data_IF_180060530808
#
_entry.id   IF_180060530808
#
_cell.length_a   1.000
_cell.length_b   1.000
_cell.length_c   1.000
_cell.angle_alpha   90.00
_cell.angle_beta   90.00
_cell.angle_gamma   90.00
#
_symmetry.space_group_name_H-M   'P 1'
#
loop_
_entity.id
_entity.type
_entity.pdbx_description
1 polymer ?
#
# COMPACT_ATOMS: atom_id res chain seq x y z
N UNK A 1 -21.21 -82.04 -16.14
CA UNK A 1 -21.51 -81.80 -17.27
C UNK A 1 -21.03 -81.07 -18.13
N UNK A 2 -20.89 -80.84 -19.53
CA UNK A 2 -21.00 -79.39 -19.89
C UNK A 2 -22.04 -78.58 -20.07
N UNK A 3 -22.53 -77.24 -19.72
CA UNK A 3 -22.09 -76.41 -21.49
C UNK A 3 -21.64 -75.15 -21.29
N UNK A 4 -21.02 -74.13 -21.81
CA UNK A 4 -20.49 -73.26 -22.28
C UNK A 4 -21.72 -72.18 -22.72
N UNK A 5 -20.54 -70.62 -22.76
CA UNK A 5 -21.31 -69.58 -23.83
C UNK A 5 -22.77 -68.41 -22.96
N UNK A 6 -22.00 -67.53 -23.25
CA UNK A 6 -21.29 -66.32 -23.41
C UNK A 6 -21.38 -65.07 -22.96
N UNK A 7 -20.91 -64.15 -22.28
CA UNK A 7 -20.88 -63.05 -22.05
C UNK A 7 -20.92 -62.22 -22.99
N UNK A 8 -22.31 -61.40 -22.65
CA UNK A 8 -22.08 -59.84 -24.34
C UNK A 8 -21.83 -58.86 -23.82
N UNK A 9 -20.40 -58.24 -24.48
CA UNK A 9 -20.03 -56.45 -23.49
C UNK A 9 -21.45 -55.59 -23.91
N UNK A 10 -22.46 -54.75 -23.78
CA UNK A 10 -22.66 -53.39 -23.87
C UNK A 10 -23.71 -53.55 -22.77
N UNK A 11 -23.18 -51.76 -22.40
CA UNK A 11 -24.27 -50.96 -21.04
C UNK A 11 -25.20 -51.48 -20.59
N UNK A 12 -24.99 -50.82 -19.02
CA UNK A 12 -25.07 -49.30 -18.97
C UNK A 12 -24.66 -49.78 -17.27
N UNK A 13 -23.62 -48.97 -16.64
CA UNK A 13 -23.93 -47.88 -16.44
C UNK A 13 -24.38 -46.70 -15.66
N UNK A 14 -24.78 -47.45 -14.58
CA UNK A 14 -25.94 -46.69 -13.84
C UNK A 14 -26.14 -47.70 -12.23
N UNK A 15 -24.64 -47.34 -11.54
CA UNK A 15 -24.66 -47.72 -9.73
C UNK A 15 -23.39 -46.99 -8.97
N UNK A 16 -22.65 -46.15 -9.18
CA UNK A 16 -21.45 -45.64 -8.92
C UNK A 16 -21.29 -44.43 -8.46
N UNK A 17 -22.15 -43.52 -8.09
CA UNK A 17 -22.02 -42.20 -8.19
C UNK A 17 -23.42 -41.92 -6.95
N UNK A 18 -23.03 -41.87 -5.47
CA UNK A 18 -23.81 -41.68 -4.43
C UNK A 18 -22.80 -41.04 -3.28
N UNK A 19 -21.59 -40.98 -3.26
CA UNK A 19 -21.33 -40.53 -2.27
C UNK A 19 -20.28 -39.37 -2.18
N UNK A 20 -20.44 -38.16 -2.79
CA UNK A 20 -19.69 -36.92 -2.78
C UNK A 20 -20.53 -35.54 -2.92
N UNK A 21 -21.01 -35.70 -1.97
CA UNK A 21 -21.97 -34.48 -1.79
C UNK A 21 -21.93 -33.68 -0.44
N UNK A 22 -20.75 -33.31 -0.31
CA UNK A 22 -20.55 -32.46 0.64
C UNK A 22 -20.13 -31.60 -0.12
N UNK A 23 -21.02 -30.38 0.03
CA UNK A 23 -20.43 -28.95 -0.49
C UNK A 23 -19.16 -28.36 0.01
N UNK A 24 -19.00 -27.77 -1.13
CA UNK A 24 -17.50 -27.13 -0.35
C UNK A 24 -18.59 -26.01 0.12
N UNK A 25 -18.29 -25.16 1.28
CA UNK A 25 -18.86 -23.95 1.69
C UNK A 25 -17.47 -22.76 1.71
N UNK A 26 -17.59 -22.45 -0.05
CA UNK A 26 -16.77 -21.41 -0.55
C UNK A 26 -17.31 -20.13 0.19
N UNK A 27 -16.41 -19.65 0.76
CA UNK A 27 -16.82 -18.48 1.11
C UNK A 27 -16.71 -17.06 -0.04
N UNK A 28 -17.91 -16.32 0.13
CA UNK A 28 -18.11 -15.61 -1.22
C UNK A 28 -17.05 -14.90 -1.30
N UNK A 29 -16.90 -14.39 -3.11
CA UNK A 29 -15.64 -13.98 -3.58
C UNK A 29 -15.53 -12.77 -3.37
N UNK A 30 -14.82 -11.88 -2.79
CA UNK A 30 -14.67 -10.16 -2.30
C UNK A 30 -14.67 -9.41 -3.54
N UNK A 31 -15.44 -8.90 -4.23
CA UNK A 31 -15.66 -8.14 -5.38
C UNK A 31 -14.87 -7.07 -5.02
N UNK A 32 -13.95 -6.61 -5.80
CA UNK A 32 -13.79 -4.80 -5.93
C UNK A 32 -14.75 -3.95 -6.49
N UNK A 33 -14.07 -2.63 -5.56
CA UNK A 33 -15.70 -1.97 -6.04
C UNK A 33 -14.79 -0.52 -6.27
N UNK A 34 -13.17 -0.32 -6.19
CA UNK A 34 -12.84 0.69 -5.78
C UNK A 34 -11.05 -0.16 -5.05
N UNK A 35 -9.77 0.25 -6.02
CA UNK A 35 -8.74 -0.61 -5.90
C UNK A 35 -6.98 0.41 -6.22
N UNK A 36 -6.31 0.44 -5.28
CA UNK A 36 -5.07 1.47 -4.57
C UNK A 36 -4.34 1.13 -6.47
N UNK A 37 -4.24 -0.01 -6.58
CA UNK A 37 -3.73 -0.61 -7.92
C UNK A 37 -4.18 -0.29 -9.52
N UNK A 38 -5.49 0.49 -9.43
CA UNK A 38 -6.43 0.27 -10.71
C UNK A 38 -5.99 2.38 -10.84
N UNK A 39 -5.87 2.96 -9.89
CA UNK A 39 -5.95 4.15 -10.05
C UNK A 39 -4.75 4.98 -10.08
N UNK A 40 -4.71 6.53 -10.25
CA UNK A 40 -3.25 6.79 -11.16
C UNK A 40 -3.73 8.06 -10.83
N UNK A 41 -2.68 9.20 -10.00
CA UNK A 41 -2.85 10.72 -9.62
C UNK A 41 -2.95 11.70 -10.59
N UNK A 42 -4.26 12.71 -10.27
CA UNK A 42 -4.77 13.51 -11.87
C UNK A 42 -5.45 12.54 -12.55
N UNK A 43 -5.78 11.14 -12.64
CA UNK A 43 -7.15 10.49 -13.53
C UNK A 43 -8.14 10.72 -12.89
N UNK A 44 -9.07 10.13 -13.66
CA UNK A 44 -10.32 10.47 -14.36
C UNK A 44 -10.74 9.63 -12.67
N UNK A 45 -11.90 9.80 -12.33
CA UNK A 45 -12.59 9.78 -10.79
C UNK A 45 -12.71 7.69 -11.51
N UNK A 46 -12.66 6.57 -10.65
CA UNK A 46 -12.73 5.43 -11.08
C UNK A 46 -14.53 5.04 -11.53
N UNK A 47 -14.02 4.57 -12.93
CA UNK A 47 -15.82 4.58 -13.49
C UNK A 47 -16.44 3.59 -12.64
N UNK A 48 -18.04 4.06 -12.47
CA UNK A 48 -19.08 3.25 -11.48
C UNK A 48 -19.29 4.67 -10.36
N UNK A 49 -18.46 5.20 -9.90
CA UNK A 49 -18.03 6.14 -8.78
C UNK A 49 -18.33 8.05 -9.75
N UNK A 50 -19.45 7.86 -9.28
CA UNK A 50 -20.49 9.50 -9.69
C UNK A 50 -20.36 10.33 -8.36
N UNK A 51 -20.02 11.74 -8.52
CA UNK A 51 -19.64 12.53 -7.61
C UNK A 51 -21.32 13.18 -7.82
N UNK A 52 -21.66 13.58 -6.90
CA UNK A 52 -23.04 14.31 -6.36
C UNK A 52 -22.76 15.37 -5.68
N UNK A 53 -23.13 16.92 -5.84
CA UNK A 53 -22.77 17.83 -5.31
C UNK A 53 -21.28 17.97 -4.97
N UNK A 54 -20.64 17.65 -5.39
CA UNK A 54 -18.78 17.89 -5.27
C UNK A 54 -17.97 16.66 -6.06
N UNK A 55 -16.79 17.78 -6.87
CA UNK A 55 -16.05 16.40 -7.36
C UNK A 55 -15.39 15.70 -6.99
N UNK A 56 -15.41 14.67 -7.74
CA UNK A 56 -14.69 13.65 -7.30
C UNK A 56 -12.95 13.83 -8.07
N UNK A 57 -12.36 13.40 -7.15
CA UNK A 57 -10.78 13.20 -7.77
C UNK A 57 -10.25 12.55 -7.14
N UNK A 58 -9.09 11.96 -7.83
CA UNK A 58 -7.97 11.06 -7.71
C UNK A 58 -6.93 11.86 -8.13
N UNK A 59 -6.44 11.51 -6.03
CA UNK A 59 -5.14 11.98 -5.92
C UNK A 59 -4.31 11.08 -5.28
N UNK A 60 -2.90 11.57 -5.61
CA UNK A 60 -1.80 10.65 -4.73
C UNK A 60 -2.26 11.02 -3.20
N UNK A 61 -1.72 10.16 -2.23
CA UNK A 61 -2.09 10.79 -0.99
C UNK A 61 -0.60 10.68 -1.11
N UNK A 62 -0.18 12.04 -0.79
CA UNK A 62 1.47 11.83 -0.65
C UNK A 62 2.06 11.65 0.84
N UNK A 63 0.90 11.62 1.35
CA UNK A 63 0.94 11.20 2.91
C UNK A 63 0.52 9.82 3.16
N UNK A 64 1.05 9.08 3.04
CA UNK A 64 0.68 7.75 4.64
C UNK A 64 0.34 6.13 3.41
N UNK A 65 1.13 5.13 3.56
CA UNK A 65 0.40 4.20 4.12
C UNK A 65 -0.63 3.15 3.44
N UNK A 66 -0.72 3.39 2.06
CA UNK A 66 -1.56 2.68 1.18
C UNK A 66 -0.49 2.45 -0.35
N UNK A 67 -0.12 0.99 -0.52
CA UNK A 67 1.03 0.67 -1.68
C UNK A 67 0.26 0.64 -2.97
N UNK A 68 -0.40 1.66 -3.49
CA UNK A 68 -1.21 1.95 -4.21
C UNK A 68 0.03 3.54 -4.92
N UNK A 69 -1.31 4.19 -5.86
CA UNK A 69 -0.66 4.98 -6.45
C UNK A 69 -1.53 6.96 -6.85
N UNK A 70 -2.57 6.24 -5.85
CA UNK A 70 -3.62 7.29 -5.91
C UNK A 70 -4.78 6.64 -5.17
N UNK A 71 -5.67 7.80 -4.12
CA UNK A 71 -6.71 7.45 -3.34
C UNK A 71 -7.87 7.88 -4.10
N UNK A 72 -9.24 7.95 -3.74
CA UNK A 72 -10.23 8.68 -4.07
C UNK A 72 -10.93 9.60 -2.97
N UNK A 73 -10.55 10.90 -3.51
CA UNK A 73 -10.75 12.20 -2.86
C UNK A 73 -12.24 12.78 -3.06
N UNK A 74 -12.56 12.84 -1.82
CA UNK A 74 -13.99 13.81 -2.27
C UNK A 74 -13.36 15.17 -1.69
N UNK A 75 -13.72 16.53 -2.64
CA UNK A 75 -13.64 17.55 -2.06
C UNK A 75 -14.29 19.05 -2.18
N UNK A 76 -14.57 19.03 -1.00
CA UNK A 76 -15.38 20.22 -0.66
C UNK A 76 -14.70 22.04 -0.13
N UNK A 77 -13.49 22.08 0.00
CA UNK A 77 -13.11 22.80 0.87
C UNK A 77 -12.92 24.37 -0.19
N UNK A 78 -13.28 24.56 -1.15
CA UNK A 78 -13.48 25.56 -1.98
C UNK A 78 -14.93 26.06 -2.24
N UNK A 79 -15.94 25.17 -1.53
CA UNK A 79 -17.32 25.13 -2.00
C UNK A 79 -17.64 26.72 -1.07
N UNK A 80 -18.50 27.91 -1.84
CA UNK A 80 -19.12 28.35 -1.45
C UNK A 80 -20.23 28.56 -0.12
N UNK A 81 -20.84 27.24 -0.20
CA UNK A 81 -21.87 26.87 0.77
C UNK A 81 -21.28 25.64 1.59
N UNK A 82 -22.15 25.86 2.90
CA UNK A 82 -22.19 24.75 3.82
C UNK A 82 -22.80 23.46 3.41
N UNK A 83 -23.29 23.04 2.23
CA UNK A 83 -24.25 21.82 1.63
C UNK A 83 -23.61 20.54 1.98
N UNK A 84 -23.85 19.79 1.59
CA UNK A 84 -23.71 18.36 1.42
C UNK A 84 -22.76 17.59 0.21
N UNK A 85 -21.81 17.38 -0.11
CA UNK A 85 -21.38 16.24 -1.03
C UNK A 85 -21.19 15.09 -1.03
N UNK A 86 -21.14 14.07 -1.95
CA UNK A 86 -20.67 12.84 -2.16
C UNK A 86 -20.54 11.72 -3.25
N UNK A 87 -19.91 10.80 -2.81
CA UNK A 87 -19.53 10.21 -4.37
C UNK A 87 -19.61 8.88 -3.59
N UNK A 88 -20.44 8.41 -5.31
CA UNK A 88 -20.80 7.15 -4.88
C UNK A 88 -20.78 5.85 -6.40
N UNK A 89 -20.82 4.62 -5.84
CA UNK A 89 -20.52 3.33 -7.00
C UNK A 89 -22.07 2.69 -6.53
N UNK A 90 -22.95 2.60 -7.83
CA UNK A 90 -24.32 1.71 -7.50
C UNK A 90 -24.06 0.89 -8.26
N UNK A 91 -25.09 -0.08 -6.63
CA UNK A 91 -25.02 -1.70 -6.99
C UNK A 91 -26.24 -2.13 -6.97
N UNK A 92 -26.83 -3.02 -8.44
CA UNK A 92 -28.25 -3.86 -8.34
C UNK A 92 -28.23 -4.64 -7.41
N UNK A 93 -29.02 -5.00 -6.35
CA UNK A 93 -29.06 -6.37 -5.79
C UNK A 93 -29.92 -6.90 -5.80
N UNK A 94 -30.71 -6.99 -6.57
CA UNK A 94 -31.90 -7.50 -7.03
C UNK A 94 -33.19 -7.16 -7.71
N UNK A 95 -33.73 -8.21 -8.55
CA UNK A 95 -35.04 -7.32 -9.29
C UNK A 95 -35.68 -6.48 -8.83
N UNK A 96 -36.77 -5.84 -8.88
CA UNK A 96 -37.38 -5.10 -8.53
C UNK A 96 -39.09 -6.08 -7.93
N UNK A 97 -39.54 -6.17 -6.78
CA UNK A 97 -40.57 -7.15 -6.52
C UNK A 97 -41.73 -6.85 -7.90
N UNK A 98 -42.05 -7.73 -8.41
CA UNK A 98 -43.33 -7.80 -9.76
C UNK A 98 -44.12 -6.58 -8.90
N UNK A 99 -44.79 -5.78 -9.37
CA UNK A 99 -45.90 -5.16 -8.75
C UNK A 99 -47.21 -5.95 -9.01
N UNK A 100 -48.45 -5.81 -8.35
CA UNK A 100 -49.51 -6.13 -8.89
C UNK A 100 -50.07 -5.37 -9.57
N UNK A 101 -50.32 -5.63 -10.88
CA UNK A 101 -50.37 -4.24 -11.67
C UNK A 101 -51.43 -3.51 -11.28
N UNK A 102 -51.19 -2.49 -11.23
CA UNK A 102 -51.91 -1.26 -10.68
C UNK A 102 -52.95 -0.36 -11.46
N UNK A 103 -53.54 -0.83 -12.45
CA UNK A 103 -54.50 -0.31 -13.67
C UNK A 103 -55.40 -1.50 -14.14
N UNK A 104 -56.21 -1.88 -13.67
CA UNK A 104 -57.76 -1.90 -13.91
C UNK A 104 -58.75 -1.66 -13.02
N UNK A 105 -59.33 0.14 -12.72
CA UNK A 105 -60.77 0.15 -11.99
C UNK A 105 -62.01 0.03 -13.27
N UNK A 106 -62.76 -1.47 -12.82
CA UNK A 106 -63.54 -1.77 -13.42
C UNK A 106 -64.50 -2.23 -12.09
N UNK A 107 -66.04 -1.96 -11.74
CA UNK A 107 -66.36 -2.79 -10.52
C UNK A 107 -66.81 -3.83 -10.84
N UNK A 108 -66.24 -5.11 -10.56
CA UNK A 108 -66.83 -6.34 -10.58
C UNK A 108 -66.13 -7.36 -9.40
N UNK A 109 -67.21 -7.40 -9.15
CA UNK A 109 -66.88 -8.64 -7.79
C UNK A 109 -65.80 -8.88 -6.66
N UNK A 110 -65.41 -9.23 -5.52
CA UNK A 110 -64.70 -9.99 -4.47
C UNK A 110 -64.76 -11.21 -4.49
N UNK A 111 -62.98 -11.64 -5.46
CA UNK A 111 -62.74 -12.86 -5.24
C UNK A 111 -61.69 -13.37 -5.34
N UNK A 112 -60.73 -12.48 -5.32
CA UNK A 112 -59.10 -12.66 -5.71
C UNK A 112 -58.24 -12.36 -4.51
N UNK A 113 -57.73 -13.49 -3.82
CA UNK A 113 -57.15 -13.41 -2.76
C UNK A 113 -55.78 -12.55 -3.13
N UNK A 114 -55.55 -11.98 -2.75
CA UNK A 114 -54.58 -10.71 -2.69
C UNK A 114 -52.82 -11.90 -2.70
N UNK A 115 -52.16 -12.52 -3.35
CA UNK A 115 -51.19 -13.30 -3.12
C UNK A 115 -50.02 -13.00 -2.32
N UNK A 116 -49.60 -13.12 -1.22
CA UNK A 116 -48.81 -12.41 -0.42
C UNK A 116 -47.45 -12.06 -1.15
N UNK A 117 -47.40 -10.72 -1.26
CA UNK A 117 -45.68 -10.33 -2.06
C UNK A 117 -44.42 -11.22 -1.20
N UNK A 118 -44.09 -12.50 -1.51
CA UNK A 118 -43.10 -12.78 -0.95
C UNK A 118 -42.13 -12.41 -0.54
N UNK A 119 -41.94 -12.47 1.00
CA UNK A 119 -40.62 -11.36 1.06
C UNK A 119 -39.54 -11.74 0.67
N UNK A 120 -38.68 -10.88 0.07
CA UNK A 120 -37.68 -11.47 -0.92
C UNK A 120 -36.39 -11.88 0.11
N UNK A 121 -36.06 -12.80 -0.86
CA UNK A 121 -34.82 -13.80 0.36
C UNK A 121 -33.75 -12.64 1.10
N UNK A 122 -33.67 -13.37 2.81
CA UNK A 122 -32.48 -12.17 3.30
C UNK A 122 -31.36 -12.19 2.43
N UNK A 123 -30.90 -11.37 2.09
CA UNK A 123 -29.36 -10.69 1.49
C UNK A 123 -29.04 -10.49 2.83
N UNK A 124 -27.67 -10.61 2.89
CA UNK A 124 -26.42 -9.87 3.45
C UNK A 124 -25.54 -9.19 2.98
N UNK A 125 -24.72 -7.60 3.28
CA UNK A 125 -24.08 -7.37 2.24
C UNK A 125 -22.62 -7.30 3.27
N UNK A 126 -21.31 -7.35 3.11
CA UNK A 126 -20.42 -7.36 3.88
C UNK A 126 -19.98 -6.41 3.31
N UNK A 127 -19.13 -5.03 3.55
CA UNK A 127 -18.69 -3.99 2.96
C UNK A 127 -17.27 -3.69 3.84
N UNK A 128 -16.38 -3.58 3.35
CA UNK A 128 -14.86 -2.61 4.07
C UNK A 128 -14.51 -1.71 3.14
N UNK A 129 -13.86 -1.11 3.23
CA UNK A 129 -12.22 0.54 3.01
C UNK A 129 -11.78 0.61 3.72
N UNK A 130 -11.07 1.86 3.19
CA UNK A 130 -10.42 2.45 4.02
C UNK A 130 -10.57 3.64 3.68
N UNK A 131 -10.82 4.52 5.15
CA UNK A 131 -11.08 5.72 4.85
C UNK A 131 -9.85 6.97 5.92
N UNK A 132 -9.81 8.25 5.48
CA UNK A 132 -9.23 9.32 5.80
C UNK A 132 -9.78 10.48 5.68
N UNK A 133 -9.63 11.68 6.94
CA UNK A 133 -10.34 12.71 6.53
C UNK A 133 -9.18 14.00 7.51
N UNK A 134 -9.49 15.14 6.43
CA UNK A 134 -8.89 16.31 7.01
C UNK A 134 -9.48 16.69 8.34
N UNK A 135 -8.13 17.64 9.32
CA UNK A 135 -8.85 18.26 10.36
C UNK A 135 -9.84 18.68 10.33
N UNK A 136 -10.88 18.17 11.33
CA UNK A 136 -12.50 19.20 11.64
C UNK A 136 -13.61 18.47 9.86
N UNK A 137 -12.83 17.72 9.51
CA UNK A 137 -14.35 17.09 8.36
C UNK A 137 -15.28 16.35 9.09
N UNK A 138 -16.50 16.35 8.31
CA UNK A 138 -17.36 15.28 8.80
C UNK A 138 -17.63 14.23 7.80
N UNK A 139 -17.31 13.56 7.43
CA UNK A 139 -17.42 12.21 6.47
C UNK A 139 -18.08 11.07 6.98
N UNK A 140 -19.21 10.62 6.36
CA UNK A 140 -19.92 9.07 6.54
C UNK A 140 -19.27 8.73 5.32
N UNK A 141 -18.49 7.09 5.65
CA UNK A 141 -18.42 6.32 5.01
C UNK A 141 -19.94 5.00 4.82
N UNK A 142 -20.07 5.27 3.83
CA UNK A 142 -22.04 4.47 4.10
C UNK A 142 -22.33 3.53 3.13
N UNK A 143 -23.50 2.12 3.31
CA UNK A 143 -24.53 1.51 2.67
C UNK A 143 -25.76 2.38 2.60
N UNK A 144 -26.23 2.59 1.19
CA UNK A 144 -27.13 3.58 1.21
C UNK A 144 -28.42 2.81 0.63
N UNK A 145 -29.36 2.30 0.99
CA UNK A 145 -30.29 1.51 0.45
C UNK A 145 -31.23 2.26 -0.24
N UNK A 146 -31.84 1.98 -1.61
CA UNK A 146 -32.97 2.22 -2.50
C UNK A 146 -33.50 0.96 -3.12
N UNK A 147 -35.38 1.74 -3.35
CA UNK A 147 -36.00 0.63 -3.36
C UNK A 147 -35.63 1.40 -5.67
N UNK A 148 -36.49 0.82 -6.47
CA UNK A 148 -36.09 0.96 -7.94
C UNK A 148 -36.36 2.43 -8.45
N UNK A 149 -37.93 2.92 -7.30
CA UNK A 149 -38.21 3.80 -7.29
C UNK A 149 -38.04 5.31 -6.84
N UNK A 150 -36.75 5.09 -5.94
CA UNK A 150 -36.18 5.79 -4.84
C UNK A 150 -36.95 6.53 -3.89
N UNK A 151 -38.12 5.89 -3.76
CA UNK A 151 -39.88 6.27 -3.00
C UNK A 151 -39.07 5.80 -1.05
N UNK A 152 -38.43 4.53 -1.00
CA UNK A 152 -37.79 3.93 0.27
C UNK A 152 -36.24 4.40 -0.07
N UNK A 153 -35.49 4.80 1.07
CA UNK A 153 -33.96 4.91 0.98
C UNK A 153 -33.46 5.23 2.79
N UNK A 154 -32.36 4.24 2.86
CA UNK A 154 -32.08 4.32 3.78
C UNK A 154 -30.52 4.29 4.28
N UNK A 155 -30.17 4.88 5.12
CA UNK A 155 -28.11 4.82 4.99
C UNK A 155 -27.60 4.37 6.62
N UNK A 156 -27.14 3.46 5.89
CA UNK A 156 -26.39 2.61 7.10
C UNK A 156 -24.84 3.27 7.33
N UNK A 157 -24.71 3.80 8.37
CA UNK A 157 -23.38 4.07 8.22
C UNK A 157 -22.25 3.03 8.47
N UNK A 158 -20.98 2.90 7.60
CA UNK A 158 -19.77 1.64 7.75
C UNK A 158 -19.03 2.54 8.77
N UNK A 159 -18.72 3.94 9.22
CA UNK A 159 -18.23 4.28 9.33
C UNK A 159 -18.63 5.91 9.72
N UNK A 160 -18.25 6.98 10.73
CA UNK A 160 -18.55 8.24 10.35
C UNK A 160 -17.84 9.11 11.31
N UNK A 161 -17.02 9.84 11.11
CA UNK A 161 -15.95 10.86 11.00
C UNK A 161 -16.56 11.89 11.17
N UNK A 162 -16.10 12.71 12.46
CA UNK A 162 -16.25 14.08 12.67
C UNK A 162 -15.09 15.16 13.06
N UNK A 163 -14.06 14.34 13.22
CA UNK A 163 -12.73 14.77 13.40
C UNK A 163 -11.44 14.71 12.50
N UNK A 164 -10.63 14.81 12.31
CA UNK A 164 -9.03 14.27 11.81
C UNK A 164 -8.93 12.64 12.11
N UNK A 165 -8.79 11.97 10.84
CA UNK A 165 -8.41 10.34 10.41
C UNK A 165 -7.54 10.00 10.22
N UNK A 166 -6.19 9.55 10.43
CA UNK A 166 -5.95 8.69 9.12
C UNK A 166 -6.08 7.49 8.81
N UNK A 167 -5.72 7.26 7.61
CA UNK A 167 -6.10 5.70 7.36
C UNK A 167 -6.59 4.99 7.95
N UNK A 168 -7.67 4.60 8.22
CA UNK A 168 -8.02 3.54 8.97
C UNK A 168 -9.42 2.69 8.38
N UNK A 169 -9.19 1.81 8.37
CA UNK A 169 -10.07 0.37 8.04
C UNK A 169 -11.73 0.13 8.09
N UNK A 170 -12.48 0.82 7.63
CA UNK A 170 -14.29 0.45 8.39
C UNK A 170 -14.28 -0.71 7.90
N UNK A 171 -15.10 -1.49 8.35
CA UNK A 171 -16.45 -2.66 7.61
C UNK A 171 -17.51 -2.86 8.45
N UNK A 172 -18.07 -3.11 7.86
CA UNK A 172 -19.69 -3.89 8.53
C UNK A 172 -20.23 -4.92 7.71
N UNK A 173 -21.00 -5.69 8.20
CA UNK A 173 -22.04 -7.10 7.75
C UNK A 173 -23.52 -6.14 8.10
N UNK A 174 -23.80 -6.05 6.85
CA UNK A 174 -25.51 -5.61 6.84
C UNK A 174 -26.25 -6.01 6.48
N UNK A 175 -27.61 -6.58 7.22
CA UNK A 175 -29.22 -7.32 6.69
C UNK A 175 -29.50 -6.11 5.45
N UNK A 176 -29.52 -6.44 4.15
CA UNK A 176 -30.42 -5.97 3.04
C UNK A 176 -31.90 -5.45 4.12
N UNK A 177 -32.16 -4.15 3.58
CA UNK A 177 -33.93 -3.62 3.51
C UNK A 177 -34.74 -5.02 3.09
N UNK A 178 -35.61 -5.53 3.23
CA UNK A 178 -36.55 -6.46 1.90
C UNK A 178 -36.70 -5.37 1.17
N UNK A 179 -37.42 -3.94 1.52
CA UNK A 179 -37.56 -2.98 -0.05
C UNK A 179 -36.12 -2.70 -0.86
N UNK A 180 -35.16 -2.72 -0.38
CA UNK A 180 -34.19 -2.53 -1.22
C UNK A 180 -33.59 -3.30 -2.34
N UNK A 181 -33.96 -2.88 -4.05
CA UNK A 181 -33.38 -3.33 -4.82
C UNK A 181 -31.96 -2.68 -4.96
N UNK A 182 -31.28 -1.64 -4.69
CA UNK A 182 -30.42 -1.05 -4.55
C UNK A 182 -29.24 -0.67 -3.68
N UNK A 183 -27.83 -0.71 -3.60
CA UNK A 183 -26.99 0.39 -2.63
C UNK A 183 -26.52 0.84 -3.47
N UNK A 184 -26.06 2.26 -2.91
CA UNK A 184 -24.96 2.89 -2.89
C UNK A 184 -23.77 2.86 -1.88
N UNK A 185 -22.34 2.49 -2.92
CA UNK A 185 -21.32 2.55 -1.84
C UNK A 185 -21.03 4.16 -1.49
N UNK A 186 -20.82 4.63 -0.42
CA UNK A 186 -20.52 6.18 -1.07
C UNK A 186 -19.92 7.24 0.56
N UNK A 187 -19.34 7.97 -0.04
CA UNK A 187 -18.67 8.69 0.60
C UNK A 187 -19.40 10.12 0.69
N UNK A 188 -20.09 10.29 2.11
CA UNK A 188 -20.28 11.37 2.04
C UNK A 188 -20.00 12.87 3.06
N UNK A 189 -19.90 13.88 2.70
CA UNK A 189 -19.44 15.09 3.27
C UNK A 189 -19.96 16.26 3.80
N UNK A 190 -19.90 16.52 4.53
CA UNK A 190 -20.80 17.89 5.16
C UNK A 190 -20.14 19.58 5.57
N UNK A 191 -20.27 20.21 4.68
CA UNK A 191 -19.55 21.58 5.22
C UNK A 191 -18.08 21.84 3.87
N UNK A 192 -17.68 22.51 4.59
CA UNK A 192 -16.33 22.76 3.56
C UNK A 192 -15.30 21.40 4.27
N UNK A 193 -15.07 20.44 3.82
CA UNK A 193 -14.63 19.16 3.86
C UNK A 193 -13.78 18.21 2.93
N UNK A 194 -12.37 17.24 3.56
CA UNK A 194 -11.96 16.91 2.55
C UNK A 194 -12.43 15.18 3.41
N UNK A 195 -12.10 13.99 2.12
CA UNK A 195 -12.06 12.85 3.03
C UNK A 195 -11.57 11.89 1.93
N UNK A 196 -10.69 10.58 2.21
CA UNK A 196 -10.29 9.86 0.92
C UNK A 196 -10.86 8.15 1.44
N UNK A 197 -11.34 8.20 0.27
CA UNK A 197 -11.43 6.80 0.39
C UNK A 197 -10.86 5.53 -0.39
N UNK A 198 -10.28 4.51 0.01
CA UNK A 198 -9.74 3.31 -0.28
C UNK A 198 -10.29 2.10 -0.53
N UNK A 199 -9.48 0.88 -1.34
CA UNK A 199 -9.79 -0.38 -1.36
C UNK A 199 -10.66 -1.03 -0.95
N UNK A 200 -11.62 -0.37 -1.74
CA UNK A 200 -13.05 -0.75 -1.03
C UNK A 200 -13.80 -2.39 -1.71
N UNK A 201 -14.13 -3.28 -0.99
CA UNK A 201 -14.85 -4.37 -1.40
C UNK A 201 -15.79 -4.66 -0.74
N UNK A 202 -16.56 -5.66 -1.74
CA UNK A 202 -18.24 -5.70 -1.35
C UNK A 202 -18.28 -7.66 -1.67
N UNK A 203 -18.91 -8.24 -0.67
CA UNK A 203 -19.83 -9.41 -0.81
C UNK A 203 -21.23 -8.82 -0.59
N UNK A 204 -22.18 -9.88 -0.93
CA UNK A 204 -22.74 -10.22 -1.11
C UNK A 204 -23.58 -12.06 -0.97
N UNK A 205 -24.45 -12.04 -0.05
CA UNK A 205 -24.62 -13.24 0.68
C UNK A 205 -25.91 -13.56 0.53
N UNK A 206 -26.70 -14.46 -0.12
CA UNK A 206 -25.83 -15.38 -1.22
C UNK A 206 -24.83 -14.80 -2.98
N UNK A 207 -24.37 -15.01 -2.91
CA UNK A 207 -23.34 -14.44 -3.97
C UNK A 207 -24.45 -14.45 -5.39
N UNK A 208 -25.16 -15.34 -5.63
CA UNK A 208 -26.09 -15.28 -6.48
C UNK A 208 -26.85 -14.63 -7.14
N UNK A 209 -26.39 -13.21 -6.36
CA UNK A 209 -27.75 -11.66 -6.25
C UNK A 209 -27.27 -10.61 -6.89
N UNK A 210 -25.76 -10.96 -7.38
CA UNK A 210 -24.93 -9.75 -8.13
C UNK A 210 -25.32 -9.53 -9.72
N UNK A 211 -25.54 -8.65 -10.01
CA UNK A 211 -26.01 -8.45 -11.67
C UNK A 211 -24.97 -7.38 -12.52
N UNK A 212 -24.56 -6.53 -12.12
CA UNK A 212 -23.50 -5.84 -12.92
C UNK A 212 -22.74 -4.52 -11.44
N UNK A 213 -21.61 -4.60 -12.31
CA UNK A 213 -20.54 -3.58 -11.96
C UNK A 213 -19.86 -3.12 -13.22
N UNK A 214 -19.46 -1.83 -12.95
CA UNK A 214 -18.82 -1.04 -14.21
C UNK A 214 -17.71 -0.07 -13.63
N UNK A 215 -16.57 -0.22 -14.32
CA UNK A 215 -15.47 0.24 -13.71
C UNK A 215 -14.20 0.45 -15.22
N UNK A 216 -13.29 2.00 -15.69
CA UNK A 216 -12.56 2.51 -16.33
C UNK A 216 -11.52 3.31 -16.06
N UNK A 217 -10.16 3.33 -16.55
CA UNK A 217 -9.09 3.99 -15.68
C UNK A 217 -8.34 4.84 -16.66
N UNK A 218 -7.45 5.80 -16.69
CA UNK A 218 -6.35 6.61 -16.85
C UNK A 218 -5.67 7.37 -16.55
N UNK A 219 -4.08 7.98 -16.52
CA UNK A 219 -3.37 8.62 -15.67
C UNK A 219 -2.33 9.99 -15.49
N UNK A 220 -2.04 10.24 -14.68
CA UNK A 220 -0.77 11.08 -14.75
C UNK A 220 -1.34 12.89 -14.72
N UNK A 221 -0.09 13.54 -14.28
CA UNK A 221 0.82 13.90 -13.59
C UNK A 221 0.72 14.69 -12.14
N UNK A 222 1.75 15.11 -11.84
CA UNK A 222 2.07 15.89 -9.87
C UNK A 222 3.00 16.59 -9.80
N UNK A 223 2.36 17.46 -8.91
CA UNK A 223 3.80 18.08 -7.77
C UNK A 223 3.40 18.50 -6.27
N UNK A 224 3.88 18.87 -5.41
CA UNK A 224 5.50 19.26 -4.85
C UNK A 224 5.90 18.94 -3.16
N UNK A 225 7.32 19.29 -2.96
CA UNK A 225 7.23 18.84 -1.29
C UNK A 225 7.70 19.78 -0.46
N UNK A 226 7.80 19.30 1.11
CA UNK A 226 7.65 20.61 2.33
C UNK A 226 8.91 20.51 3.01
N UNK A 227 8.97 21.45 4.36
CA UNK A 227 9.66 22.16 4.75
C UNK A 227 10.57 21.45 6.02
N UNK A 228 11.69 21.67 7.25
CA UNK A 228 12.60 20.60 7.86
C UNK A 228 12.34 21.54 8.87
N UNK A 229 12.40 20.41 9.87
CA UNK A 229 12.90 20.19 11.92
C UNK A 229 14.13 20.51 12.25
N UNK A 230 14.14 20.88 13.59
CA UNK A 230 15.09 21.53 13.68
C UNK A 230 16.31 20.74 14.61
N UNK A 231 15.92 19.74 14.66
CA UNK A 231 17.22 19.20 15.72
C UNK A 231 18.03 18.15 15.39
N UNK A 232 18.68 18.65 14.18
CA UNK A 232 18.97 17.11 12.91
C UNK A 232 20.11 17.94 12.05
N UNK A 233 20.98 19.12 12.59
CA UNK A 233 21.73 19.78 11.71
C UNK A 233 23.21 19.50 11.90
N UNK A 234 23.65 18.66 13.04
CA UNK A 234 24.68 18.70 13.61
C UNK A 234 24.69 16.38 13.33
N UNK A 235 26.06 16.41 12.42
CA UNK A 235 26.68 15.09 13.02
C UNK A 235 27.22 15.34 14.90
N UNK A 236 27.35 13.88 15.33
CA UNK A 236 27.66 14.01 16.37
C UNK A 236 29.04 14.35 16.50
N UNK A 237 29.90 15.10 17.59
CA UNK A 237 30.90 15.40 17.82
C UNK A 237 32.12 14.53 18.03
N UNK A 238 31.49 13.08 18.67
CA UNK A 238 32.18 11.98 18.79
C UNK A 238 31.19 11.11 17.87
N UNK A 239 32.15 9.75 17.86
CA UNK A 239 32.18 8.49 17.13
C UNK A 239 31.61 7.80 18.07
N UNK A 240 30.11 7.20 17.45
CA UNK A 240 29.21 6.26 18.05
C UNK A 240 29.09 5.02 17.46
N UNK A 241 29.95 4.41 17.98
CA UNK A 241 29.85 2.61 17.41
C UNK A 241 28.48 2.10 16.93
N UNK A 242 27.30 2.19 16.95
CA UNK A 242 26.52 1.71 16.46
C UNK A 242 26.40 0.43 17.46
N UNK A 243 25.80 -0.62 16.57
CA UNK A 243 25.45 -2.17 17.35
C UNK A 243 27.26 -2.35 18.17
N UNK A 244 28.23 -1.75 17.20
CA UNK A 244 29.42 -2.23 18.41
C UNK A 244 29.53 -1.37 19.93
N UNK A 245 29.02 -1.31 20.16
CA UNK A 245 28.93 -0.46 21.44
C UNK A 245 29.71 -1.02 22.80
N UNK A 246 29.62 -2.62 22.48
CA UNK A 246 31.01 -3.10 23.55
C UNK A 246 32.09 -3.43 23.26
N UNK A 247 32.52 -2.45 21.50
CA UNK A 247 33.59 -2.79 20.64
C UNK A 247 33.50 -1.47 19.63
N UNK A 248 33.72 -0.88 20.32
CA UNK A 248 33.87 0.38 19.40
C UNK A 248 35.09 0.72 18.73
N UNK A 249 36.39 0.03 18.82
CA UNK A 249 37.36 -0.10 17.71
C UNK A 249 37.21 -1.31 16.63
N UNK A 250 36.13 -1.76 16.45
CA UNK A 250 35.66 -2.70 15.34
C UNK A 250 34.53 -2.03 14.44
N UNK A 251 34.54 -1.12 14.95
CA UNK A 251 33.46 -0.08 14.55
C UNK A 251 34.48 1.22 13.79
N UNK A 252 35.09 1.70 14.54
CA UNK A 252 36.30 2.82 14.18
C UNK A 252 37.29 2.05 12.92
N UNK A 253 37.44 0.71 12.83
CA UNK A 253 38.27 -0.35 11.90
C UNK A 253 37.40 -0.28 10.87
N UNK A 254 36.60 -0.39 10.49
CA UNK A 254 36.12 -0.34 9.44
C UNK A 254 35.41 0.98 9.10
N UNK A 255 35.11 1.98 9.83
CA UNK A 255 35.30 3.15 9.08
C UNK A 255 36.91 3.78 8.33
N UNK A 256 37.48 3.47 9.09
CA UNK A 256 39.04 3.69 8.38
C UNK A 256 39.76 2.62 7.31
N UNK A 257 39.02 1.82 7.44
CA UNK A 257 38.68 0.64 6.08
C UNK A 257 38.30 1.73 5.18
N UNK A 258 37.22 2.10 5.15
CA UNK A 258 36.72 2.59 4.23
C UNK A 258 37.34 4.18 3.50
N UNK A 259 37.98 4.35 4.23
CA UNK A 259 38.70 5.83 4.37
C UNK A 259 40.37 5.81 4.10
N UNK A 260 40.91 4.48 3.89
CA UNK A 260 41.27 3.32 3.04
C UNK A 260 41.23 3.34 1.79
N UNK A 261 40.03 2.55 1.60
CA UNK A 261 39.47 2.71 0.61
C UNK A 261 39.13 3.50 -0.70
N UNK A 262 38.67 4.79 -0.05
CA UNK A 262 38.41 5.73 -1.02
C UNK A 262 39.61 6.52 -1.43
N UNK A 263 40.91 6.71 -0.40
CA UNK A 263 42.11 7.18 -1.07
C UNK A 263 42.78 6.29 -2.42
N UNK A 264 42.15 4.99 -2.90
CA UNK A 264 42.24 3.89 -3.48
C UNK A 264 42.13 4.55 -5.53
N UNK A 265 41.07 5.38 -5.18
CA UNK A 265 39.78 5.79 -5.91
C UNK A 265 39.04 4.74 -6.96
N UNK A 266 39.18 4.88 -8.07
CA UNK A 266 38.59 3.91 -9.57
C UNK A 266 37.03 3.47 -8.72
N UNK A 267 36.22 4.14 -8.05
CA UNK A 267 34.55 3.90 -7.61
C UNK A 267 33.73 4.70 -8.59
N UNK A 268 32.95 4.08 -9.65
CA UNK A 268 31.93 5.16 -9.82
C UNK A 268 30.62 5.04 -9.84
N UNK A 269 30.19 3.92 -8.62
CA UNK A 269 28.88 3.65 -7.83
C UNK A 269 29.64 3.57 -6.13
N UNK A 270 28.98 4.13 -4.91
CA UNK A 270 29.20 4.23 -4.05
C UNK A 270 27.93 4.33 -2.96
N UNK A 271 28.00 2.54 -2.31
CA UNK A 271 27.01 1.78 -1.48
C UNK A 271 27.03 2.69 -0.36
N UNK A 272 26.41 3.19 0.60
CA UNK A 272 26.80 3.54 1.42
C UNK A 272 25.15 3.47 2.65
N UNK A 273 25.67 3.06 3.57
CA UNK A 273 24.53 2.23 4.44
C UNK A 273 24.89 2.00 5.96
N UNK A 274 23.54 0.67 6.55
CA UNK A 274 23.87 -0.33 7.76
C UNK A 274 24.43 -1.18 7.34
N UNK A 275 23.36 -2.35 8.10
CA UNK A 275 23.94 -3.64 7.88
C UNK A 275 23.45 -4.43 6.52
N UNK A 276 22.38 -3.72 6.13
CA UNK A 276 21.78 -4.67 4.73
C UNK A 276 22.95 -3.44 3.68
N UNK A 277 23.08 -2.97 3.40
CA UNK A 277 24.24 -2.45 2.75
C UNK A 277 25.85 -3.21 2.90
N UNK A 278 26.02 -3.39 4.50
CA UNK A 278 27.23 -4.17 4.35
C UNK A 278 27.50 -5.83 3.87
N UNK A 279 26.45 -6.43 4.06
CA UNK A 279 26.33 -7.79 3.92
C UNK A 279 25.93 -7.86 2.10
N UNK A 280 26.27 -7.29 1.14
CA UNK A 280 26.56 -7.06 0.02
C UNK A 280 27.97 -8.17 -0.19
N UNK A 281 28.64 -7.60 0.59
CA UNK A 281 29.47 -8.32 0.69
C UNK A 281 29.67 -9.59 1.52
N UNK A 282 28.70 -10.43 1.83
CA UNK A 282 29.03 -11.32 2.46
C UNK A 282 27.88 -12.27 2.02
N UNK A 283 26.41 -12.50 2.42
CA UNK A 283 24.99 -12.43 2.11
C UNK A 283 24.43 -12.31 0.47
N UNK A 284 25.01 -11.39 -0.01
CA UNK A 284 24.64 -10.48 -1.25
C UNK A 284 26.21 -11.02 -2.26
N UNK A 285 27.10 -11.34 -2.00
CA UNK A 285 28.20 -11.44 -3.15
C UNK A 285 27.63 -12.07 -4.15
N UNK A 286 27.59 -12.75 -4.51
CA UNK A 286 26.79 -13.32 -5.82
C UNK A 286 25.86 -12.53 -7.06
N UNK A 287 25.36 -11.73 -6.27
CA UNK A 287 23.89 -10.65 -6.77
C UNK A 287 24.62 -9.48 -6.70
N UNK A 288 25.71 -9.13 -5.84
CA UNK A 288 26.70 -7.83 -6.21
C UNK A 288 28.09 -7.86 -7.01
N UNK A 289 28.41 -9.31 -7.53
CA UNK A 289 29.28 -9.43 -8.59
C UNK A 289 28.75 -9.30 -9.88
N UNK A 290 27.53 -10.20 -10.03
CA UNK A 290 26.65 -10.24 -11.26
C UNK A 290 26.28 -8.34 -11.61
N UNK A 291 25.64 -7.82 -10.49
CA UNK A 291 24.95 -6.45 -10.45
C UNK A 291 25.50 -5.66 -10.59
N UNK A 292 26.81 -5.63 -9.51
CA UNK A 292 26.82 -4.18 -8.93
C UNK A 292 28.86 -4.07 -9.43
N UNK A 293 29.33 -4.56 -9.27
CA UNK A 293 31.01 -5.08 -9.83
C UNK A 293 31.08 -4.48 -10.99
N UNK A 294 29.98 -4.19 -12.39
CA UNK A 294 30.48 -4.03 -13.44
C UNK A 294 30.10 -2.60 -13.47
N UNK A 295 30.12 -1.79 -12.16
CA UNK A 295 29.68 -0.33 -12.02
C UNK A 295 30.42 0.50 -11.70
N UNK A 296 31.71 -0.86 -11.01
CA UNK A 296 32.74 -0.10 -10.42
C UNK A 296 32.46 0.09 -8.72
N UNK A 297 31.00 -0.46 -8.31
CA UNK A 297 30.92 0.17 -6.92
C UNK A 297 31.69 -0.16 -5.80
N UNK A 298 31.33 0.79 -5.14
CA UNK A 298 32.12 -0.12 -3.55
C UNK A 298 31.68 0.63 -2.36
N UNK A 299 31.68 -0.04 -1.48
CA UNK A 299 30.86 -0.38 -0.22
C UNK A 299 31.17 0.04 1.09
N UNK A 300 30.77 1.08 1.83
CA UNK A 300 30.68 1.47 3.15
C UNK A 300 29.13 1.74 3.96
N UNK A 301 28.88 0.07 3.59
CA UNK A 301 27.77 -0.15 4.53
C UNK A 301 28.18 -1.07 5.87
N UNK A 302 27.67 -0.67 7.13
CA UNK A 302 28.41 -0.79 8.17
C UNK A 302 27.10 -0.83 9.49
N UNK A 303 27.59 -2.39 9.55
CA UNK A 303 26.36 -3.48 10.59
C UNK A 303 25.95 -2.09 12.06
N UNK A 304 24.57 -1.92 11.98
CA UNK A 304 24.50 -0.68 13.35
C UNK A 304 23.80 0.01 13.04
N UNK A 305 25.02 0.91 11.91
CA UNK A 305 24.63 2.41 12.02
C UNK A 305 22.96 2.80 11.28
N UNK A 306 22.83 4.18 12.48
CA UNK A 306 21.97 4.79 12.25
C UNK A 306 22.13 5.98 11.73
N UNK A 307 21.38 7.02 11.14
CA UNK A 307 21.58 8.29 10.22
C UNK A 307 22.54 9.24 10.82
N UNK A 308 23.33 9.08 12.29
CA UNK A 308 23.76 10.01 12.95
C UNK A 308 25.32 9.29 12.97
N UNK A 309 25.92 7.85 12.46
CA UNK A 309 26.57 7.20 12.40
C UNK A 309 26.95 7.75 11.05
N UNK A 310 26.66 7.09 10.22
CA UNK A 310 26.65 7.55 8.76
C UNK A 310 26.92 9.20 8.00
N UNK A 311 26.91 9.87 9.10
CA UNK A 311 26.47 11.58 9.34
C UNK A 311 28.06 11.40 9.70
N UNK A 312 28.28 10.86 10.74
CA UNK A 312 29.80 11.30 11.36
C UNK A 312 31.12 10.67 10.09
N UNK A 313 30.89 8.94 9.40
CA UNK A 313 31.46 8.51 9.11
C UNK A 313 31.77 9.47 7.43
N UNK A 314 30.89 10.38 7.06
CA UNK A 314 30.57 10.99 5.95
C UNK A 314 31.85 12.34 6.40
N UNK A 315 31.75 13.12 7.17
CA UNK A 315 32.63 14.43 7.92
C UNK A 315 34.05 13.82 8.13
N UNK A 316 34.42 12.57 8.97
CA UNK A 316 35.27 11.93 9.16
C UNK A 316 36.16 11.27 8.24
N UNK A 317 35.95 11.56 7.05
CA UNK A 317 37.02 11.29 5.92
C UNK A 317 36.43 10.22 4.78
N UNK A 318 35.49 9.67 4.85
CA UNK A 318 35.14 8.52 3.55
C UNK A 318 34.92 9.12 2.66
N UNK A 319 34.41 10.23 2.46
CA UNK A 319 34.37 11.20 0.71
C UNK A 319 35.50 11.89 0.39
N UNK A 320 36.38 11.87 0.94
CA UNK A 320 37.79 12.86 0.58
C UNK A 320 38.15 12.10 -0.36
N UNK A 321 38.43 12.98 -1.25
CA UNK A 321 39.49 12.26 -2.85
C UNK A 321 38.51 11.36 -3.50
N UNK A 322 36.88 11.39 -3.41
CA UNK A 322 36.22 10.62 -4.48
C UNK A 322 35.57 11.59 -5.10
N UNK A 323 35.17 10.74 -6.54
CA UNK A 323 33.83 11.78 -7.11
C UNK A 323 32.65 10.26 -8.05
N UNK A 324 32.31 9.52 -6.93
CA UNK A 324 30.94 8.64 -7.76
C UNK A 324 30.17 9.28 -8.57
N UNK A 325 29.75 8.31 -9.62
CA UNK A 325 28.54 9.18 -10.27
C UNK A 325 27.28 8.80 -9.80
N UNK A 326 27.28 7.79 -8.74
CA UNK A 326 26.41 7.60 -8.27
C UNK A 326 26.39 6.90 -7.08
N UNK A 327 25.63 7.85 -5.45
CA UNK A 327 25.80 7.29 -4.46
C UNK A 327 24.41 6.56 -4.11
N UNK A 328 24.40 5.32 -3.49
CA UNK A 328 22.85 4.59 -3.47
C UNK A 328 23.07 4.68 -1.62
N UNK A 329 22.08 4.93 -1.28
CA UNK A 329 22.12 5.41 -0.01
C UNK A 329 20.98 4.54 0.94
N UNK A 330 21.07 3.82 1.56
CA UNK A 330 20.38 3.02 2.43
C UNK A 330 20.46 3.24 3.96
N UNK A 331 19.80 3.51 4.86
CA UNK A 331 19.87 3.61 6.49
C UNK A 331 18.85 4.25 6.80
N UNK A 332 18.63 3.96 8.44
CA UNK A 332 17.97 4.47 9.63
C UNK A 332 16.45 3.15 9.87
N UNK A 333 16.88 1.87 9.64
CA UNK A 333 16.88 1.15 10.25
C UNK A 333 16.59 0.96 11.93
N UNK A 334 18.15 1.00 12.14
CA UNK A 334 18.65 0.74 13.82
C UNK A 334 17.87 2.07 13.98
N UNK A 335 17.56 3.01 13.73
CA UNK A 335 17.07 4.23 14.70
C UNK A 335 15.53 4.04 14.92
N UNK A 336 14.74 2.78 13.95
CA UNK A 336 13.40 2.60 14.65
C UNK A 336 13.57 1.54 16.40
N UNK A 337 14.79 0.99 16.02
CA UNK A 337 15.25 -0.06 17.92
C UNK A 337 15.20 1.31 18.73
N UNK A 338 14.70 0.41 19.97
CA UNK A 338 14.88 1.60 21.27
C UNK A 338 13.74 2.53 21.47
N UNK A 339 12.57 2.99 20.25
CA UNK A 339 11.75 3.94 20.31
C UNK A 339 13.10 5.39 20.60
N UNK A 340 14.05 5.43 20.44
CA UNK A 340 14.71 6.85 21.11
C UNK A 340 14.69 8.39 19.65
N UNK A 341 14.42 7.65 18.91
CA UNK A 341 14.08 8.55 17.67
C UNK A 341 12.60 8.35 17.03
N UNK A 342 12.08 9.33 17.11
CA UNK A 342 11.07 9.27 16.27
C UNK A 342 10.77 9.50 14.98
N UNK A 343 9.85 9.16 13.68
CA UNK A 343 9.75 8.95 12.62
C UNK A 343 10.59 10.08 12.23
N UNK A 344 10.24 11.93 12.29
CA UNK A 344 10.62 12.93 11.48
C UNK A 344 12.22 12.91 11.97
N UNK A 345 12.48 12.27 13.01
CA UNK A 345 14.04 12.25 13.26
C UNK A 345 15.13 11.37 12.17
N UNK A 346 14.29 10.69 11.77
CA UNK A 346 14.76 9.25 10.69
C UNK A 346 15.10 10.13 9.97
N UNK A 347 13.84 10.61 9.47
CA UNK A 347 13.56 11.32 7.66
C UNK A 347 14.37 12.50 7.56
N UNK A 348 14.70 13.32 8.97
CA UNK A 348 15.56 14.54 8.49
C UNK A 348 17.44 14.01 8.63
N UNK A 349 17.44 13.05 9.73
CA UNK A 349 18.16 12.20 9.58
C UNK A 349 19.14 12.07 8.20
N UNK A 350 17.78 11.31 7.17
CA UNK A 350 18.67 10.64 5.83
C UNK A 350 18.55 11.97 4.68
N UNK A 351 17.77 13.10 5.42
CA UNK A 351 17.86 13.96 4.79
C UNK A 351 19.32 15.18 5.36
N UNK A 352 19.40 15.04 5.96
CA UNK A 352 21.23 15.79 6.16
C UNK A 352 21.97 14.96 5.79
N UNK A 353 21.99 13.78 5.67
CA UNK A 353 23.02 12.72 4.70
C UNK A 353 23.43 13.25 3.40
N UNK A 354 21.91 13.20 2.93
CA UNK A 354 21.67 13.57 1.31
C UNK A 354 22.19 14.85 0.96
N UNK A 355 22.11 15.89 1.89
CA UNK A 355 22.64 17.49 1.72
C UNK A 355 24.01 17.35 1.67
N UNK A 356 24.50 16.76 3.00
CA UNK A 356 26.39 16.55 3.34
C UNK A 356 26.68 15.62 1.87
N UNK A 357 25.94 14.85 1.52
CA UNK A 357 26.47 14.21 -0.36
C UNK A 357 26.37 14.85 -1.01
N UNK A 358 25.47 15.67 -1.15
CA UNK A 358 25.36 16.85 -2.52
C UNK A 358 26.16 17.71 -2.58
N UNK A 359 26.87 18.21 -0.81
CA UNK A 359 27.97 19.46 -0.65
C UNK A 359 28.91 18.55 -0.72
N UNK A 360 29.50 17.84 -0.50
CA UNK A 360 30.88 16.86 -0.20
C UNK A 360 30.96 16.54 -1.70
N UNK A 361 30.09 15.56 -2.48
CA UNK A 361 30.12 15.22 -4.21
C UNK A 361 29.30 15.51 -4.56
N UNK A 362 28.97 17.18 -5.26
CA UNK A 362 28.18 17.89 -6.22
C UNK A 362 28.13 17.43 -7.60
N UNK A 363 28.90 16.29 -7.98
CA UNK A 363 28.54 15.76 -9.25
C UNK A 363 27.94 14.32 -9.06
N UNK A 364 27.91 13.86 -7.90
CA UNK A 364 27.17 12.84 -7.67
C UNK A 364 25.73 12.42 -7.74
N UNK A 365 24.88 11.61 -8.25
CA UNK A 365 23.35 11.31 -8.09
C UNK A 365 23.61 10.79 -6.92
N UNK A 366 22.64 10.88 -6.00
CA UNK A 366 22.01 10.14 -4.78
C UNK A 366 20.64 9.48 -4.73
N UNK A 367 20.85 8.19 -4.69
CA UNK A 367 19.71 7.03 -4.86
C UNK A 367 19.70 6.80 -3.27
N UNK A 368 18.04 7.29 -2.90
CA UNK A 368 18.27 7.07 -0.94
C UNK A 368 16.89 6.16 -1.37
N UNK A 369 17.41 5.01 -0.61
CA UNK A 369 16.85 3.66 -0.73
C UNK A 369 15.48 3.38 0.48
N UNK A 370 14.46 3.46 0.42
CA UNK A 370 13.56 3.20 1.37
C UNK A 370 13.94 1.80 2.04
N UNK A 371 13.79 1.97 3.96
CA UNK A 371 13.90 1.05 4.62
C UNK A 371 12.94 0.02 4.50
N UNK A 372 14.09 -0.84 4.62
CA UNK A 372 13.20 -2.30 4.18
C UNK A 372 11.62 -3.04 5.06
N UNK A 373 10.87 -3.92 5.14
CA UNK A 373 10.05 -4.19 6.50
C UNK A 373 10.83 -5.21 6.73
N UNK A 374 10.35 -4.91 7.84
CA UNK A 374 11.17 -5.86 8.99
C UNK A 374 10.12 -6.63 10.03
N UNK A 375 10.00 -7.99 10.93
CA UNK A 375 9.76 -8.54 11.60
C UNK A 375 8.67 -9.13 11.03
N UNK A 376 8.13 -10.51 12.02
CA UNK A 376 7.03 -10.97 11.42
C UNK A 376 5.50 -10.80 11.26
N UNK A 377 5.31 -9.77 12.03
CA UNK A 377 3.99 -9.18 12.45
C UNK A 377 4.04 -8.67 11.55
N UNK A 378 3.16 -7.86 10.64
CA UNK A 378 2.37 -6.80 9.43
C UNK A 378 2.47 -5.78 10.47
N UNK A 379 1.40 -5.36 11.34
CA UNK A 379 1.26 -4.61 12.10
C UNK A 379 2.31 -3.96 13.29
N UNK A 380 3.61 -4.83 13.41
CA UNK A 380 4.67 -4.28 14.75
C UNK A 380 5.47 -2.83 14.32
N UNK A 381 5.21 -2.84 15.50
CA UNK A 381 5.47 -0.97 15.36
C UNK A 381 6.41 -0.81 14.59
N UNK A 382 7.75 -1.79 13.94
CA UNK A 382 9.05 -1.24 13.97
C UNK A 382 8.47 -1.56 12.37
N UNK A 383 8.04 -2.31 11.77
CA UNK A 383 7.24 -2.17 10.22
C UNK A 383 6.33 -1.17 9.83
N UNK A 384 5.14 -0.78 10.63
CA UNK A 384 4.84 0.61 11.03
C UNK A 384 5.33 1.71 10.94
N UNK A 385 6.55 2.05 11.50
CA UNK A 385 7.06 3.27 11.41
C UNK A 385 8.17 3.08 10.57
N UNK A 386 9.06 1.95 9.81
CA UNK A 386 9.62 2.03 8.81
C UNK A 386 8.79 2.60 7.37
N UNK A 387 7.69 2.26 6.74
CA UNK A 387 7.35 2.38 5.78
C UNK A 387 6.85 3.96 6.17
N UNK A 388 6.12 4.30 7.30
CA UNK A 388 6.07 5.83 7.40
C UNK A 388 7.52 6.60 7.45
N UNK A 389 8.76 6.19 7.99
CA UNK A 389 9.77 6.70 7.38
C UNK A 389 10.31 7.28 6.34
N UNK A 390 9.60 5.91 5.21
CA UNK A 390 9.79 5.78 3.81
C UNK A 390 8.57 6.94 3.26
N UNK A 391 7.70 6.99 3.83
CA UNK A 391 6.54 8.24 3.42
C UNK A 391 7.22 9.40 3.43
N UNK A 392 7.73 10.08 4.64
CA UNK A 392 8.25 11.64 4.76
C UNK A 392 9.49 11.33 3.92
N UNK A 393 10.40 10.46 3.74
CA UNK A 393 11.45 10.60 2.68
C UNK A 393 11.46 9.97 1.57
N UNK A 394 10.23 10.41 0.99
CA UNK A 394 9.58 10.82 -0.60
C UNK A 394 10.02 12.25 -0.87
N UNK A 395 9.81 12.61 -0.01
CA UNK A 395 10.20 14.02 -0.43
C UNK A 395 11.44 14.37 0.00
N UNK A 396 12.20 13.68 -0.02
CA UNK A 396 14.25 13.72 -0.20
C UNK A 396 14.66 13.72 -1.93
N UNK A 397 13.64 13.07 -2.03
CA UNK A 397 13.87 12.73 -3.58
C UNK A 397 13.28 13.30 -4.87
N UNK A 398 13.41 14.51 -4.68
CA UNK A 398 12.64 15.27 -5.68
C UNK A 398 13.13 16.11 -6.85
N UNK A 399 14.16 15.41 -7.36
CA UNK A 399 14.77 16.20 -8.29
C UNK A 399 15.58 14.81 -9.66
N UNK A 400 16.18 15.00 -10.16
CA UNK A 400 17.03 14.46 -11.30
C UNK A 400 18.50 13.84 -10.34
N UNK A 401 19.04 14.70 -9.79
CA UNK A 401 20.01 14.41 -8.81
C UNK A 401 19.90 13.62 -7.84
N UNK A 402 18.77 13.76 -7.00
CA UNK A 402 18.59 13.30 -5.61
C UNK A 402 17.08 12.56 -6.10
N UNK A 403 17.49 11.22 -6.21
CA UNK A 403 15.45 10.28 -6.18
C UNK A 403 15.55 9.64 -4.90
N UNK A 404 14.24 9.24 -4.68
CA UNK A 404 13.83 8.27 -3.55
C UNK A 404 13.20 7.00 -4.49
N UNK A 405 13.74 6.14 -3.87
CA UNK A 405 13.17 4.39 -4.43
C UNK A 405 12.49 3.98 -3.00
N UNK A 406 11.36 3.60 -2.98
CA UNK A 406 10.63 2.74 -2.12
C UNK A 406 10.95 1.01 -2.72
N UNK A 407 11.13 0.21 -2.00
CA UNK A 407 11.34 -1.47 -2.15
C UNK A 407 10.51 -1.65 -1.72
N UNK A 408 9.83 -1.25 -0.36
CA UNK A 408 9.33 -1.64 0.68
C UNK A 408 7.96 -2.92 0.15
N UNK A 409 6.99 -2.36 -0.60
CA UNK A 409 6.33 -3.68 -1.38
C UNK A 409 7.06 -5.14 -2.27
N UNK A 410 8.08 -5.07 -2.43
CA UNK A 410 8.64 -5.67 -3.38
C UNK A 410 9.15 -7.12 -2.40
N UNK A 411 9.17 -6.50 -1.12
CA UNK A 411 9.42 -7.46 0.21
C UNK A 411 8.21 -7.87 0.90
N UNK A 412 7.23 -7.35 0.32
CA UNK A 412 6.02 -8.19 1.30
C UNK A 412 4.76 -8.73 0.14
N UNK A 413 4.49 -10.28 0.86
CA UNK A 413 3.35 -10.43 -0.35
C UNK A 413 1.69 -9.84 -0.28
N UNK A 414 1.24 -10.48 -1.21
CA UNK A 414 -0.45 -9.23 -0.87
C UNK A 414 -1.04 -9.73 0.03
N UNK A 415 -0.66 -10.78 1.48
CA UNK A 415 -1.13 -10.47 2.52
C UNK A 415 -0.59 -9.65 3.64
N UNK A 416 0.58 -8.66 3.02
CA UNK A 416 1.11 -8.08 3.75
C UNK A 416 2.69 -8.85 4.66
N UNK A 417 2.36 -9.89 4.74
CA UNK A 417 3.65 -10.57 5.60
C UNK A 417 5.14 -10.47 4.62
N UNK A 418 6.15 -11.00 5.15
CA UNK A 418 7.33 -10.55 4.21
C UNK A 418 7.25 -11.97 3.19
N UNK A 419 8.39 -11.40 2.18
CA UNK A 419 8.66 -12.47 1.11
C UNK A 419 9.57 -13.86 1.71
N UNK A 420 8.06 -14.98 0.81
CA UNK A 420 9.07 -16.71 1.76
C UNK A 420 10.40 -16.49 1.36
N UNK A 421 11.32 -17.00 1.99
CA UNK A 421 13.00 -16.70 1.98
C UNK A 421 13.86 -15.73 1.14
N UNK A 422 12.80 -14.38 1.41
CA UNK A 422 14.08 -13.44 1.40
C UNK A 422 14.60 -13.24 2.42
N UNK A 423 14.10 -13.46 3.69
CA UNK A 423 14.75 -12.97 4.95
C UNK A 423 14.84 -14.26 5.83
N UNK A 424 16.28 -13.72 6.49
CA UNK A 424 16.40 -14.74 7.42
C UNK A 424 15.39 -14.71 8.94
N UNK A 425 15.64 -15.95 9.59
CA UNK A 425 15.08 -16.50 10.71
C UNK A 425 14.65 -15.24 11.92
N UNK A 426 15.78 -14.04 11.49
CA UNK A 426 15.45 -12.55 12.23
C UNK A 426 14.08 -12.12 12.23
N UNK A 427 13.79 -12.06 10.75
CA UNK A 427 13.08 -11.45 9.74
C UNK A 427 13.49 -9.93 10.03
N UNK A 428 14.77 -9.51 9.64
CA UNK A 428 15.67 -8.21 9.64
C UNK A 428 16.48 -8.67 8.45
N UNK A 429 17.20 -9.53 8.33
CA UNK A 429 18.47 -9.22 7.73
C UNK A 429 17.78 -10.22 6.42
N UNK A 430 18.42 -9.98 5.22
CA UNK A 430 18.03 -10.42 4.07
C UNK A 430 18.90 -11.95 3.64
N UNK A 431 18.38 -12.40 3.06
CA UNK A 431 19.18 -14.01 2.52
C UNK A 431 19.57 -13.38 1.26
N UNK A 432 20.27 -14.39 0.72
CA UNK A 432 21.10 -14.44 -0.77
C UNK A 432 20.16 -14.26 -1.94
N UNK A 433 18.68 -14.63 -1.40
CA UNK A 433 17.15 -14.72 -2.29
C UNK A 433 16.82 -12.95 -2.00
N UNK A 434 16.94 -12.52 -1.15
CA UNK A 434 16.56 -11.67 -0.77
C UNK A 434 17.67 -10.28 -0.96
N UNK A 435 18.47 -10.46 -1.19
CA UNK A 435 19.35 -9.59 -2.32
C UNK A 435 19.42 -10.20 -3.70
N UNK A 436 19.20 -11.29 -4.32
CA UNK A 436 19.00 -11.09 -5.49
C UNK A 436 17.76 -10.48 -6.28
N UNK A 437 16.54 -10.44 -5.31
CA UNK A 437 15.29 -9.63 -5.19
C UNK A 437 15.52 -8.12 -5.37
N UNK A 438 16.43 -7.71 -4.32
CA UNK A 438 17.16 -6.27 -4.28
C UNK A 438 17.62 -5.82 -5.18
N UNK A 439 18.93 -6.80 -6.20
CA UNK A 439 19.43 -6.61 -7.01
C UNK A 439 18.88 -6.70 -8.69
N UNK A 440 18.20 -7.27 -8.80
CA UNK A 440 17.49 -7.26 -9.59
C UNK A 440 16.22 -6.07 -9.45
N UNK A 441 15.78 -5.35 -8.71
CA UNK A 441 14.94 -4.22 -8.61
C UNK A 441 15.76 -3.03 -8.75
N UNK A 442 17.00 -2.91 -8.18
CA UNK A 442 18.00 -1.85 -8.04
C UNK A 442 19.14 -1.75 -9.40
N UNK A 443 19.37 -2.63 -9.87
CA UNK A 443 20.04 -2.08 -10.80
C UNK A 443 19.99 -1.86 -11.67
N UNK A 444 18.72 -1.41 -12.51
CA UNK A 444 17.73 -0.71 -13.51
C UNK A 444 18.03 0.85 -13.25
N UNK A 445 17.92 1.27 -11.94
CA UNK A 445 17.97 2.23 -11.42
C UNK A 445 19.57 2.99 -11.27
N UNK A 446 20.41 2.21 -11.03
CA UNK A 446 22.11 2.50 -10.86
C UNK A 446 22.22 3.01 -12.34
N UNK A 447 21.53 1.87 -13.38
CA UNK A 447 22.63 1.97 -15.32
C UNK A 447 21.82 2.89 -15.21
N UNK A 448 20.62 3.54 -14.81
CA UNK A 448 19.37 4.77 -15.94
C UNK A 448 20.70 6.11 -15.18
N UNK A 449 21.10 5.91 -13.45
CA UNK A 449 21.53 7.01 -13.10
C UNK A 449 23.07 7.30 -13.16
N UNK A 450 23.64 6.44 -14.29
CA UNK A 450 25.05 6.19 -14.44
C UNK A 450 25.18 6.82 -15.66
N UNK A 451 24.21 6.87 -16.39
CA UNK A 451 24.15 7.84 -17.77
C UNK A 451 23.60 9.38 -17.60
#
# INVERSE_FOLDING_TARGET
MKVLLPLSTTLVASLLTAASCLAKDTEPEAVPLLRNGDMEAGGPAPAGWIGKFGPCEVRTDTLWYHGGKASMLVDRSAMSDNGRGCVHQMIVLRDPPKEANPAIISPATPSEAKTPITAPEPLKIQVSGWLKTDPGAKATFAAHFFDDKYGFNDLVPIAHVEKFQEWQQAQAEIDVPPQATRVAIALYLEGRSRAWLDDVTFTITPESAVKEIVARNQATPEPEAPKEPTDVSKAPATAVPGYYADQPRVWQAFHESFVSRAKQGGMDVLFLGDAITQSWTTTGDDSWEKHFAPFKASNFGLSGDKTSNVLWRIENGELEGISPKVVVLMVGMNNLGNQQNTTPDITAGIRAIVEKLRAKLPQSKVLVLGILPMGADPMGPERVRAAQVNTEAVAIGNNAEVRFLDLFPRFLTRSGTLVPGAYASDNVHLTAQGYAILAEELRPWVEQMMK
#
